data_IF_640951091853
#
_entry.id   IF_640951091853
#
_cell.length_a   1.000
_cell.length_b   1.000
_cell.length_c   1.000
_cell.angle_alpha   90.00
_cell.angle_beta   90.00
_cell.angle_gamma   90.00
#
_symmetry.space_group_name_H-M   'P 1'
#
loop_
_entity.id
_entity.type
_entity.pdbx_description
1 polymer ?
#
# COMPACT_ATOMS: atom_id res chain seq x y z
N UNK A 1 -1.29 -16.86 -16.89
CA UNK A 1 -1.74 -17.72 -16.03
C UNK A 1 -2.50 -18.56 -16.70
N UNK A 2 -2.45 -19.80 -16.83
CA UNK A 2 -3.14 -20.92 -16.83
C UNK A 2 -3.59 -21.55 -15.44
N UNK A 3 -4.54 -22.36 -15.21
CA UNK A 3 -4.60 -23.38 -13.71
C UNK A 3 -3.36 -23.92 -13.72
N UNK A 4 -2.67 -23.18 -12.69
CA UNK A 4 -1.66 -24.41 -12.34
C UNK A 4 -2.07 -25.74 -11.47
N UNK A 5 -1.76 -26.75 -12.70
CA UNK A 5 -2.08 -28.00 -12.47
C UNK A 5 -0.71 -28.17 -11.10
N UNK A 6 -1.02 -29.51 -10.48
CA UNK A 6 -0.27 -30.00 -9.20
C UNK A 6 1.05 -30.60 -9.49
N UNK A 7 1.11 -30.69 -10.58
CA UNK A 7 2.40 -31.03 -11.24
C UNK A 7 2.97 -29.57 -11.60
N UNK A 8 2.96 -28.48 -11.95
CA UNK A 8 3.46 -27.16 -12.21
C UNK A 8 3.29 -26.87 -10.88
N UNK A 9 2.84 -26.83 -9.66
CA UNK A 9 3.20 -26.51 -8.35
C UNK A 9 4.04 -26.99 -7.59
N UNK A 10 4.22 -28.57 -7.78
CA UNK A 10 5.24 -28.87 -7.29
C UNK A 10 6.76 -28.57 -7.88
N UNK A 11 6.75 -28.20 -8.95
CA UNK A 11 7.97 -27.60 -9.79
C UNK A 11 8.39 -26.24 -9.02
N UNK A 12 7.16 -25.56 -8.99
CA UNK A 12 6.88 -24.16 -8.78
C UNK A 12 7.76 -24.20 -6.76
N UNK A 13 7.33 -24.73 -6.59
CA UNK A 13 7.87 -25.34 -5.12
C UNK A 13 9.15 -25.82 -5.09
N UNK A 14 9.69 -26.45 -5.64
CA UNK A 14 10.54 -27.29 -6.04
C UNK A 14 12.08 -25.87 -6.27
N UNK A 15 11.64 -24.99 -7.20
CA UNK A 15 12.42 -24.06 -8.02
C UNK A 15 12.52 -23.21 -6.27
N UNK A 16 11.86 -23.25 -5.77
CA UNK A 16 11.43 -21.86 -4.87
C UNK A 16 11.57 -22.36 -3.66
N UNK A 17 11.99 -23.35 -2.92
CA UNK A 17 12.34 -24.09 -2.32
C UNK A 17 14.26 -24.23 -1.74
N UNK A 18 14.65 -24.09 -2.64
CA UNK A 18 16.29 -23.72 -2.53
C UNK A 18 16.88 -22.54 -2.34
N UNK A 19 15.75 -21.49 -2.19
CA UNK A 19 16.24 -20.08 -2.63
C UNK A 19 15.88 -19.45 -1.69
N UNK A 20 16.44 -19.30 -0.25
CA UNK A 20 16.38 -18.88 0.81
C UNK A 20 15.87 -17.34 0.88
N UNK A 21 16.60 -16.58 -0.18
CA UNK A 21 15.92 -15.05 -0.15
C UNK A 21 14.90 -14.91 -0.98
N UNK A 22 14.27 -15.82 -1.41
CA UNK A 22 12.90 -15.63 -2.24
C UNK A 22 12.11 -16.13 -1.53
N UNK A 23 12.29 -17.42 -0.71
CA UNK A 23 11.10 -18.08 0.18
C UNK A 23 11.10 -17.02 1.18
N UNK A 24 11.95 -16.40 1.76
CA UNK A 24 11.93 -15.16 2.66
C UNK A 24 11.08 -13.87 2.39
N UNK A 25 11.30 -13.46 1.11
CA UNK A 25 10.85 -12.31 0.76
C UNK A 25 8.28 -13.01 0.36
N UNK A 26 8.37 -13.87 -0.06
CA UNK A 26 7.02 -14.85 -0.19
C UNK A 26 6.65 -15.12 1.02
N UNK A 27 7.23 -15.48 2.41
CA UNK A 27 6.68 -14.91 3.46
C UNK A 27 6.40 -14.10 4.01
N UNK A 28 7.12 -13.49 3.95
CA UNK A 28 7.43 -11.47 4.26
C UNK A 28 6.15 -11.03 3.44
N UNK A 29 5.73 -11.44 2.17
CA UNK A 29 4.24 -10.97 1.18
C UNK A 29 3.02 -11.70 1.78
N UNK A 30 3.13 -12.96 2.42
CA UNK A 30 2.03 -13.37 2.42
C UNK A 30 1.79 -13.21 4.10
N UNK A 31 2.81 -13.17 5.32
CA UNK A 31 2.44 -12.53 6.51
C UNK A 31 2.06 -10.84 6.17
N UNK A 32 1.94 -9.99 5.87
CA UNK A 32 1.47 -8.42 4.92
C UNK A 32 -0.13 -8.77 4.68
N UNK A 33 0.20 -9.71 3.53
CA UNK A 33 -1.44 -10.18 3.10
C UNK A 33 -2.43 -10.69 4.42
N UNK A 34 -1.91 -11.41 5.16
CA UNK A 34 -2.61 -12.24 6.13
C UNK A 34 -2.74 -11.31 7.57
N UNK A 35 -2.22 -10.28 7.71
CA UNK A 35 -2.60 -8.97 8.25
C UNK A 35 -3.41 -8.18 7.97
N UNK A 36 -3.36 -8.02 7.03
CA UNK A 36 -4.49 -6.51 6.35
C UNK A 36 -5.80 -8.07 6.25
N UNK A 37 -6.01 -9.29 5.57
CA UNK A 37 -7.08 -9.88 5.82
C UNK A 37 -7.25 -9.89 7.34
N UNK A 38 -6.92 -10.15 8.44
CA UNK A 38 -7.43 -10.00 9.88
C UNK A 38 -7.69 -8.30 10.16
N UNK A 39 -6.80 -7.79 9.86
CA UNK A 39 -7.40 -5.95 9.94
C UNK A 39 -8.62 -5.72 9.27
N UNK A 40 -9.02 -6.59 7.85
CA UNK A 40 -10.15 -6.91 7.56
C UNK A 40 -11.70 -7.35 8.20
N UNK A 41 -11.12 -8.80 8.74
CA UNK A 41 -12.21 -9.09 9.84
C UNK A 41 -12.69 -8.08 11.35
N UNK A 42 -11.67 -7.73 11.55
CA UNK A 42 -11.86 -6.75 12.82
C UNK A 42 -12.53 -5.70 12.51
N UNK A 43 -12.64 -5.15 11.37
CA UNK A 43 -13.13 -3.95 11.05
C UNK A 43 -14.20 -4.35 10.41
N UNK A 44 -14.50 -5.60 10.00
CA UNK A 44 -16.15 -5.62 9.57
C UNK A 44 -16.89 -6.45 11.29
N UNK A 45 -16.11 -6.27 11.91
CA UNK A 45 -16.85 -6.68 13.18
C UNK A 45 -17.34 -4.99 13.83
N UNK A 46 -16.71 -4.32 13.67
CA UNK A 46 -17.27 -2.67 14.37
C UNK A 46 -18.18 -2.36 12.78
N UNK A 47 -18.33 -2.69 11.63
CA UNK A 47 -19.44 -2.48 10.51
C UNK A 47 -20.61 -3.32 10.70
N UNK A 48 -20.40 -4.57 10.78
CA UNK A 48 -21.42 -5.49 10.24
C UNK A 48 -21.69 -6.43 11.87
N UNK A 49 -21.37 -6.53 12.66
CA UNK A 49 -21.35 -7.19 13.88
C UNK A 49 -20.43 -8.30 13.87
N UNK A 50 -20.51 -9.75 14.54
CA UNK A 50 -19.79 -10.53 15.24
C UNK A 50 -19.63 -11.28 14.20
N UNK A 51 -20.44 -11.11 12.89
CA UNK A 51 -19.67 -12.32 12.06
C UNK A 51 -18.34 -12.65 11.13
N UNK A 52 -17.69 -13.51 10.93
CA UNK A 52 -16.42 -13.04 10.21
C UNK A 52 -16.55 -13.09 8.72
N UNK A 53 -15.59 -12.86 8.10
CA UNK A 53 -15.27 -12.48 6.68
C UNK A 53 -16.13 -13.75 5.86
N UNK A 54 -17.37 -13.75 4.79
CA UNK A 54 -17.62 -14.88 4.41
C UNK A 54 -16.32 -15.10 3.27
N UNK A 55 -16.34 -16.45 2.83
CA UNK A 55 -15.25 -16.50 1.77
C UNK A 55 -15.20 -15.61 0.61
N UNK A 56 -16.53 -15.64 -0.04
CA UNK A 56 -16.37 -14.24 -1.30
C UNK A 56 -15.73 -13.13 -0.78
N UNK A 57 -16.20 -12.27 -0.23
CA UNK A 57 -15.52 -10.90 0.84
C UNK A 57 -13.50 -11.15 1.09
N UNK A 58 -13.50 -12.24 1.65
CA UNK A 58 -12.51 -12.83 1.94
C UNK A 58 -11.01 -12.99 1.09
N UNK A 59 -12.11 -13.16 -0.15
CA UNK A 59 -11.19 -13.49 -1.77
C UNK A 59 -11.25 -12.74 -2.56
N UNK A 60 -11.94 -11.50 -2.70
CA UNK A 60 -12.11 -10.25 -3.30
C UNK A 60 -11.45 -9.00 -2.47
N UNK A 61 -11.26 -9.16 -1.21
CA UNK A 61 -10.64 -8.33 -0.42
C UNK A 61 -8.70 -8.91 -0.43
N UNK A 62 -8.31 -10.61 -0.80
CA UNK A 62 -7.06 -10.88 -1.18
C UNK A 62 -6.74 -10.00 -2.43
N UNK A 63 -7.74 -10.46 -3.06
CA UNK A 63 -7.50 -9.64 -4.62
C UNK A 63 -7.19 -8.27 -4.72
N UNK A 64 -7.98 -7.47 -4.03
CA UNK A 64 -7.78 -6.19 -3.66
C UNK A 64 -6.45 -5.39 -3.11
N UNK A 65 -6.17 -6.20 -2.25
CA UNK A 65 -4.79 -6.49 -1.41
C UNK A 65 -3.64 -6.32 -2.66
N UNK A 66 -3.74 -7.91 -3.45
CA UNK A 66 -2.66 -7.93 -4.38
C UNK A 66 -2.58 -6.87 -5.67
N UNK A 67 -3.56 -6.18 -5.63
CA UNK A 67 -4.60 -5.17 -6.84
C UNK A 67 -3.71 -3.90 -6.63
N UNK A 68 -3.66 -2.71 -5.59
CA UNK A 68 -3.04 -2.57 -4.67
C UNK A 68 -1.88 -2.00 -4.45
N UNK A 69 -1.15 -3.12 -4.04
CA UNK A 69 -0.10 -3.38 -4.29
C UNK A 69 0.77 -3.65 -5.74
N UNK A 70 0.23 -4.24 -6.55
CA UNK A 70 0.40 -4.08 -8.10
C UNK A 70 0.55 -2.66 -8.42
N UNK A 71 -0.59 -1.65 -7.87
CA UNK A 71 -1.03 -0.21 -8.68
C UNK A 71 0.68 0.81 -7.82
N UNK A 72 0.51 0.74 -6.68
CA UNK A 72 1.20 1.37 -5.61
C UNK A 72 2.34 1.13 -4.93
N UNK A 73 2.83 -0.39 -4.83
CA UNK A 73 3.85 -0.91 -3.87
C UNK A 73 3.69 -1.06 -2.74
N UNK A 74 4.17 -0.69 -1.81
CA UNK A 74 4.16 -0.54 -0.72
C UNK A 74 2.98 0.54 0.31
N UNK A 75 2.15 0.34 0.57
CA UNK A 75 1.09 1.24 1.64
C UNK A 75 1.01 0.62 2.78
N UNK A 76 0.40 1.80 3.73
CA UNK A 76 -0.13 1.34 4.85
C UNK A 76 -2.20 1.58 5.12
N UNK A 77 -2.90 1.02 5.95
CA UNK A 77 -3.78 1.48 5.70
C UNK A 77 -3.82 2.55 7.04
N UNK A 78 -4.42 3.47 7.06
CA UNK A 78 -4.90 4.79 7.90
C UNK A 78 -5.58 4.20 8.45
N UNK A 79 -7.04 3.90 7.87
CA UNK A 79 -8.31 4.14 8.74
C UNK A 79 -9.16 2.84 7.86
N UNK A 80 -9.05 1.26 8.73
CA UNK A 80 -9.23 0.15 7.64
C UNK A 80 -10.74 0.09 8.49
N UNK A 81 -11.52 0.33 9.37
CA UNK A 81 -12.86 0.70 9.26
C UNK A 81 -13.88 1.23 8.31
N UNK A 82 -12.77 2.29 7.95
CA UNK A 82 -13.60 3.37 6.82
C UNK A 82 -13.55 2.71 5.42
N UNK A 83 -12.09 1.75 5.39
CA UNK A 83 -12.33 1.11 4.03
C UNK A 83 -13.39 0.26 4.28
N UNK A 84 -13.30 -0.41 5.07
CA UNK A 84 -13.98 -2.34 4.86
C UNK A 84 -15.49 -1.59 5.09
N UNK A 85 -16.01 -0.64 5.31
CA UNK A 85 -17.27 -0.05 5.31
C UNK A 85 -17.47 0.42 3.86
N UNK A 86 -16.68 1.52 3.12
CA UNK A 86 -17.04 1.76 1.68
C UNK A 86 -16.30 0.37 1.11
N UNK A 87 -16.04 -0.20 1.33
CA UNK A 87 -15.78 -1.88 0.25
C UNK A 87 -16.82 -2.79 0.70
N UNK A 88 -17.32 -3.09 1.66
CA UNK A 88 -18.37 -3.83 1.94
C UNK A 88 -19.53 -2.80 0.91
N UNK A 89 -20.17 -1.80 1.48
CA UNK A 89 -20.99 -0.99 0.67
C UNK A 89 -21.09 -1.38 -1.23
N UNK A 90 -19.75 -1.10 -1.45
CA UNK A 90 -19.80 -1.48 -3.50
C UNK A 90 -19.89 -3.07 -3.66
N UNK A 91 -18.99 -3.76 -2.17
CA UNK A 91 -19.62 -5.48 -2.41
C UNK A 91 -20.69 -5.73 -2.22
N UNK A 92 -21.74 -5.21 -1.37
CA UNK A 92 -23.27 -5.57 -1.33
C UNK A 92 -23.41 -5.19 -2.55
N UNK A 93 -23.83 -3.88 -2.67
CA UNK A 93 -24.36 -2.90 -3.79
C UNK A 93 -24.77 -4.26 -5.08
N UNK A 94 -23.39 -4.34 -5.80
CA UNK A 94 -22.97 -5.47 -7.18
C UNK A 94 -23.25 -6.47 -6.71
N UNK A 95 -22.65 -7.51 -5.32
CA UNK A 95 -22.93 -8.74 -5.19
C UNK A 95 -24.51 -9.80 -4.91
N UNK A 96 -24.94 -8.71 -4.04
CA UNK A 96 -26.00 -8.95 -3.46
C UNK A 96 -27.66 -8.17 -3.70
N UNK A 97 -27.36 -7.22 -4.36
CA UNK A 97 -28.63 -6.33 -5.23
C UNK A 97 -29.41 -7.39 -6.14
N UNK A 98 -30.56 -7.88 -5.54
CA UNK A 98 -31.14 -9.30 -5.93
C UNK A 98 -32.42 -8.71 -7.53
N UNK A 99 -32.56 -6.84 -7.36
CA UNK A 99 -33.81 -6.63 -8.23
C UNK A 99 -32.92 -5.81 -9.70
N UNK A 100 -31.23 -5.44 -9.17
CA UNK A 100 -30.73 -4.46 -10.07
C UNK A 100 -31.23 -3.14 -10.43
N UNK A 101 -31.55 -2.63 -8.89
CA UNK A 101 -32.40 -1.31 -8.48
C UNK A 101 -31.14 0.13 -8.95
N UNK A 102 -29.73 -0.23 -8.68
CA UNK A 102 -28.73 1.04 -8.89
C UNK A 102 -28.84 1.29 -10.44
N UNK A 103 -29.59 2.31 -10.66
CA UNK A 103 -29.94 3.40 -12.06
C UNK A 103 -28.31 3.72 -12.29
N UNK A 104 -27.23 4.05 -11.36
CA UNK A 104 -26.27 4.31 -11.75
C UNK A 104 -24.93 3.01 -11.74
N UNK A 105 -25.22 2.45 -12.12
CA UNK A 105 -24.98 1.33 -12.83
C UNK A 105 -23.97 1.82 -13.45
N UNK A 106 -22.78 2.05 -13.59
CA UNK A 106 -21.68 2.43 -14.69
C UNK A 106 -22.03 1.19 -15.85
N UNK A 107 -22.52 1.92 -17.18
CA UNK A 107 -22.56 0.52 -18.13
C UNK A 107 -21.20 0.41 -18.87
N UNK A 108 -20.79 -0.57 -17.96
CA UNK A 108 -19.88 -1.26 -18.96
C UNK A 108 -20.28 -1.94 -19.83
N UNK A 109 -20.24 -1.51 -21.20
CA UNK A 109 -20.56 -1.99 -22.52
C UNK A 109 -19.10 -2.72 -22.55
N UNK A 110 -19.13 -3.75 -22.70
CA UNK A 110 -18.19 -4.73 -23.37
C UNK A 110 -18.69 -4.69 -25.26
N UNK A 111 -18.34 -3.97 -25.73
CA UNK A 111 -18.67 -3.60 -26.65
C UNK A 111 -19.29 -4.42 -27.60
N UNK A 112 -20.69 -4.84 -27.99
CA UNK A 112 -21.47 -5.82 -28.57
C UNK A 112 -21.94 -7.16 -27.72
N UNK A 113 -21.80 -6.83 -26.35
CA UNK A 113 -22.38 -8.32 -25.47
C UNK A 113 -23.51 -8.22 -24.86
N UNK A 114 -24.30 -7.19 -24.90
CA UNK A 114 -25.68 -6.87 -24.40
C UNK A 114 -25.67 -7.37 -23.05
N UNK A 115 -24.45 -7.66 -22.25
CA UNK A 115 -24.25 -8.21 -20.92
C UNK A 115 -24.52 -6.79 -19.73
N UNK A 116 -25.00 -7.20 -18.95
CA UNK A 116 -25.16 -5.95 -17.42
C UNK A 116 -23.82 -5.49 -16.80
N UNK A 117 -24.27 -4.96 -16.44
CA UNK A 117 -22.94 -4.56 -15.41
C UNK A 117 -22.61 -5.52 -13.81
N UNK A 118 -23.84 -5.47 -13.70
CA UNK A 118 -24.12 -6.62 -12.37
C UNK A 118 -23.86 -8.45 -12.91
N UNK A 119 -24.56 -8.79 -14.15
CA UNK A 119 -23.67 -10.18 -14.74
C UNK A 119 -22.33 -10.47 -15.04
N UNK A 120 -21.90 -9.35 -15.34
CA UNK A 120 -20.32 -9.00 -15.29
C UNK A 120 -19.79 -9.29 -14.17
N UNK A 121 -20.08 -8.71 -13.04
CA UNK A 121 -19.50 -8.27 -11.94
C UNK A 121 -19.91 -9.97 -11.18
N UNK A 122 -20.85 -10.01 -11.64
CA UNK A 122 -21.29 -11.74 -10.54
C UNK A 122 -19.85 -12.57 -11.29
N UNK A 123 -20.18 -12.99 -12.84
CA UNK A 123 -19.34 -13.61 -13.26
C UNK A 123 -17.88 -13.61 -13.24
N UNK A 124 -17.19 -12.29 -13.00
CA UNK A 124 -16.18 -12.01 -12.65
C UNK A 124 -15.66 -12.95 -10.72
N UNK A 125 -16.44 -12.34 -10.59
CA UNK A 125 -16.77 -13.00 -9.10
C UNK A 125 -16.36 -14.18 -8.53
N UNK A 126 -17.23 -15.03 -9.43
CA UNK A 126 -17.27 -16.55 -9.63
C UNK A 126 -16.85 -17.28 -10.38
N UNK A 127 -16.34 -16.82 -11.29
CA UNK A 127 -15.27 -17.58 -12.05
C UNK A 127 -13.48 -16.66 -11.83
N UNK A 128 -12.95 -16.48 -11.17
CA UNK A 128 -11.81 -16.19 -10.64
C UNK A 128 -10.41 -16.11 -11.53
N UNK A 129 -10.74 -17.35 -12.14
CA UNK A 129 -9.85 -18.24 -12.37
C UNK A 129 -8.83 -17.60 -13.14
N UNK A 130 -9.27 -16.28 -14.22
CA UNK A 130 -8.06 -15.84 -14.85
C UNK A 130 -7.39 -13.96 -14.46
N UNK A 131 -6.48 -14.00 -14.63
CA UNK A 131 -5.89 -12.41 -13.87
C UNK A 131 -6.40 -11.49 -14.61
N UNK A 132 -6.77 -11.54 -15.74
CA UNK A 132 -7.59 -10.21 -15.99
C UNK A 132 -9.32 -10.06 -15.82
N UNK A 133 -9.42 -10.94 -15.22
CA UNK A 133 -10.85 -11.10 -14.66
C UNK A 133 -10.97 -10.57 -13.34
N UNK A 134 -10.01 -10.71 -12.54
CA UNK A 134 -9.54 -10.09 -11.25
C UNK A 134 -8.94 -9.11 -11.28
N UNK A 135 -7.97 -8.33 -12.10
CA UNK A 135 -8.09 -6.83 -12.55
C UNK A 135 -9.19 -5.90 -12.80
N UNK A 136 -9.81 -6.31 -13.58
CA UNK A 136 -11.50 -5.49 -14.10
C UNK A 136 -12.62 -5.87 -12.80
N UNK A 137 -12.56 -6.82 -11.41
CA UNK A 137 -12.77 -6.64 -10.63
C UNK A 137 -12.50 -5.84 -9.49
N UNK A 138 -11.17 -5.48 -9.85
CA UNK A 138 -10.47 -4.67 -8.92
C UNK A 138 -10.91 -3.24 -9.14
N UNK A 139 -11.10 -3.18 -10.71
CA UNK A 139 -11.08 -1.68 -11.39
C UNK A 139 -12.63 -1.64 -11.05
N UNK A 140 -13.31 -2.37 -10.72
CA UNK A 140 -14.87 -2.11 -10.65
C UNK A 140 -15.23 -1.42 -8.61
N UNK A 141 -14.46 -2.61 -8.63
CA UNK A 141 -14.44 -2.43 -6.69
C UNK A 141 -13.96 -0.78 -6.66
N UNK A 142 -12.47 -0.41 -6.65
CA UNK A 142 -11.65 0.81 -6.59
C UNK A 142 -12.68 1.96 -7.54
N UNK A 143 -13.17 1.53 -8.18
CA UNK A 143 -13.91 2.85 -9.02
C UNK A 143 -15.26 3.23 -8.32
N UNK A 144 -16.12 2.44 -6.99
CA UNK A 144 -16.78 2.72 -6.16
C UNK A 144 -16.68 3.22 -5.45
N UNK A 145 -15.30 3.37 -4.65
CA UNK A 145 -15.28 3.92 -3.70
C UNK A 145 -13.30 4.66 -3.63
N UNK A 146 -13.37 5.98 -3.02
CA UNK A 146 -11.62 6.33 -3.33
C UNK A 146 -10.81 5.41 -2.06
N UNK A 147 -9.98 4.98 -2.37
CA UNK A 147 -9.21 4.37 -1.99
C UNK A 147 -8.21 4.49 -1.03
N UNK A 148 -7.37 6.20 -1.84
CA UNK A 148 -6.62 6.39 -1.57
C UNK A 148 -7.10 7.50 -0.14
N UNK A 149 -8.14 7.82 0.04
CA UNK A 149 -8.67 8.23 1.51
C UNK A 149 -8.03 7.61 2.58
N UNK A 150 -7.92 6.17 2.41
CA UNK A 150 -7.78 5.28 3.46
C UNK A 150 -6.81 4.49 3.96
N UNK A 151 -5.49 4.71 2.90
CA UNK A 151 -4.42 4.00 1.94
C UNK A 151 -2.96 5.40 2.54
N UNK A 152 -1.96 5.82 2.99
CA UNK A 152 -0.53 5.96 2.66
C UNK A 152 0.42 5.14 1.82
N UNK A 153 0.42 5.74 0.41
CA UNK A 153 1.53 4.70 -0.74
C UNK A 153 2.76 5.17 0.22
N UNK A 154 3.46 4.45 0.64
CA UNK A 154 5.27 4.69 0.42
C UNK A 154 5.30 4.74 -0.65
N UNK A 155 7.03 5.16 -0.38
CA UNK A 155 7.50 5.53 -1.31
C UNK A 155 8.67 4.42 -1.68
N UNK A 156 8.70 3.67 -2.81
CA UNK A 156 9.70 2.35 -3.05
C UNK A 156 11.08 2.64 -2.55
N UNK A 157 11.67 4.14 -3.24
CA UNK A 157 12.48 4.90 -2.61
C UNK A 157 13.27 5.34 -1.35
N UNK A 158 13.51 4.21 -0.77
CA UNK A 158 13.93 5.08 0.54
C UNK A 158 15.39 5.71 0.59
N UNK A 159 15.90 6.04 -0.27
CA UNK A 159 17.18 6.57 -0.59
C UNK A 159 17.42 7.62 -1.54
N UNK A 160 18.22 8.90 -0.93
CA UNK A 160 17.94 10.20 -1.70
C UNK A 160 19.14 9.79 -2.90
N UNK A 161 18.86 10.24 -4.22
CA UNK A 161 19.79 9.82 -5.34
C UNK A 161 20.94 11.25 -5.09
N UNK A 162 22.03 10.96 -5.20
CA UNK A 162 23.29 12.33 -5.72
C UNK A 162 23.04 13.42 -5.74
N UNK A 163 22.23 13.49 -6.77
CA UNK A 163 21.80 14.73 -7.58
C UNK A 163 20.71 15.65 -6.47
N UNK A 164 19.71 14.82 -5.37
CA UNK A 164 18.64 15.62 -4.82
C UNK A 164 19.88 15.76 -3.50
N UNK A 165 21.08 15.19 -3.34
CA UNK A 165 21.67 15.29 -2.17
C UNK A 165 22.49 16.62 -2.43
N UNK A 166 23.05 16.85 -3.67
CA UNK A 166 24.35 17.74 -3.95
C UNK A 166 23.05 18.84 -4.15
N UNK A 167 21.88 19.30 -4.76
CA UNK A 167 21.09 20.64 -4.75
C UNK A 167 20.53 20.64 -3.21
N UNK A 168 20.01 19.62 -2.24
CA UNK A 168 19.70 19.99 -0.55
C UNK A 168 20.84 20.60 -0.41
N UNK A 169 21.91 20.04 -0.35
CA UNK A 169 23.20 21.01 0.29
C UNK A 169 23.53 21.92 -0.40
N UNK A 170 23.44 22.02 -1.08
CA UNK A 170 23.49 23.67 -1.68
C UNK A 170 22.19 24.60 -1.47
N UNK A 171 21.42 24.83 -1.73
CA UNK A 171 19.92 25.15 -0.51
C UNK A 171 20.37 25.28 0.51
N UNK A 172 20.52 24.48 1.22
CA UNK A 172 21.16 24.71 2.70
C UNK A 172 22.30 25.32 3.23
N UNK A 173 23.27 26.16 2.15
CA UNK A 173 24.53 26.76 2.17
C UNK A 173 25.48 25.95 2.62
N UNK A 174 25.49 24.93 2.84
CA UNK A 174 26.73 23.57 3.75
C UNK A 174 26.11 23.62 5.06
N UNK A 175 24.93 24.22 5.55
CA UNK A 175 24.68 23.67 7.29
C UNK A 175 23.88 22.69 7.33
N UNK A 176 23.57 21.73 8.41
CA UNK A 176 23.17 20.95 8.65
C UNK A 176 21.71 21.52 9.35
N UNK A 177 20.70 20.94 8.88
CA UNK A 177 19.26 21.15 8.97
C UNK A 177 18.89 21.28 10.74
N UNK A 178 19.35 20.65 11.36
CA UNK A 178 19.15 20.36 12.58
C UNK A 178 19.64 21.02 13.73
N UNK A 179 21.24 21.30 13.33
CA UNK A 179 22.06 21.92 14.58
C UNK A 179 22.37 23.44 14.14
N UNK A 180 22.66 23.70 12.66
CA UNK A 180 23.04 24.51 11.98
C UNK A 180 24.69 24.98 11.53
N UNK A 181 24.78 23.59 12.13
CA UNK A 181 26.71 23.54 11.70
C UNK A 181 27.03 23.46 9.94
N UNK A 182 28.38 23.85 9.99
CA UNK A 182 29.10 23.45 8.85
C UNK A 182 28.50 21.91 8.57
N UNK A 183 28.45 21.82 7.10
CA UNK A 183 28.15 20.53 6.66
C UNK A 183 29.30 20.05 5.54
N UNK A 184 30.08 18.80 5.45
CA UNK A 184 30.80 18.67 4.17
C UNK A 184 30.22 17.53 4.02
N UNK A 185 30.61 17.71 2.23
CA UNK A 185 30.11 16.03 1.98
C UNK A 185 29.96 14.48 2.71
N UNK A 186 31.13 14.29 2.92
CA UNK A 186 31.98 13.35 4.04
C UNK A 186 30.76 12.95 5.54
N UNK A 187 30.56 13.91 5.37
CA UNK A 187 29.66 14.14 7.28
C UNK A 187 28.38 14.44 6.79
N UNK A 188 27.98 14.65 5.33
CA UNK A 188 26.25 14.58 5.25
C UNK A 188 25.69 13.47 4.76
N UNK A 189 24.61 13.43 5.54
CA UNK A 189 23.83 12.49 4.66
C UNK A 189 22.48 12.97 4.84
N UNK A 190 21.28 12.59 3.92
CA UNK A 190 20.15 12.96 3.02
C UNK A 190 19.17 12.27 4.21
N UNK A 191 18.55 12.87 4.73
CA UNK A 191 17.12 12.55 5.81
C UNK A 191 15.77 13.02 5.18
N UNK A 192 15.09 12.41 5.39
CA UNK A 192 13.48 12.86 5.22
C UNK A 192 12.79 13.53 6.24
N UNK A 193 12.50 15.01 6.14
CA UNK A 193 11.91 15.86 6.32
C UNK A 193 10.32 15.29 7.19
N UNK A 194 9.96 14.85 6.74
CA UNK A 194 8.66 13.85 7.09
C UNK A 194 9.46 12.35 7.25
N UNK A 195 9.24 11.63 7.98
CA UNK A 195 10.27 10.30 7.70
C UNK A 195 9.14 9.45 7.13
N UNK A 196 10.53 8.39 6.24
CA UNK A 196 9.53 7.68 5.43
C UNK A 196 8.71 6.42 6.17
N UNK A 197 9.05 6.01 7.08
CA UNK A 197 8.04 5.17 7.60
C UNK A 197 6.73 5.70 8.15
N UNK A 198 6.54 6.85 8.34
CA UNK A 198 5.31 7.79 8.09
C UNK A 198 4.79 8.45 6.77
N UNK A 199 5.05 7.72 5.82
CA UNK A 199 4.85 8.17 4.69
C UNK A 199 5.40 9.24 3.97
N UNK A 200 6.78 9.70 3.86
CA UNK A 200 7.49 10.56 3.74
C UNK A 200 7.95 10.24 2.00
N UNK A 201 7.88 11.19 0.86
CA UNK A 201 8.33 10.38 -0.05
C UNK A 201 9.53 10.64 -0.56
N UNK A 202 10.38 10.14 -1.38
CA UNK A 202 11.59 10.29 -1.68
C UNK A 202 12.10 11.28 -2.59
N UNK A 203 11.19 12.93 -2.03
CA UNK A 203 11.31 13.76 -3.19
C UNK A 203 12.27 15.11 -2.67
N UNK A 204 12.56 16.11 -3.47
CA UNK A 204 13.52 17.16 -3.28
C UNK A 204 13.48 17.81 -2.20
N UNK A 205 11.49 18.31 -2.14
CA UNK A 205 11.01 18.97 -1.02
C UNK A 205 11.11 17.99 -0.21
N UNK A 206 11.01 17.13 0.31
CA UNK A 206 11.08 16.09 1.55
C UNK A 206 12.15 16.19 2.02
N UNK A 207 13.60 15.79 1.38
CA UNK A 207 15.02 15.96 1.65
C UNK A 207 15.54 17.26 2.68
N UNK A 208 16.06 16.66 4.00
CA UNK A 208 17.27 17.27 4.33
C UNK A 208 18.47 17.63 4.60
N UNK A 209 19.49 17.97 4.57
CA UNK A 209 21.19 17.58 4.60
C UNK A 209 21.16 17.41 6.03
N UNK A 210 21.37 16.66 6.79
CA UNK A 210 22.38 16.60 8.16
C UNK A 210 23.44 15.82 8.05
N UNK A 211 24.34 15.97 9.50
CA UNK A 211 25.15 15.26 9.95
C UNK A 211 24.84 13.70 10.27
N UNK A 212 25.71 13.03 9.61
CA UNK A 212 25.00 11.24 10.05
C UNK A 212 24.57 10.82 11.61
N UNK A 213 25.80 11.62 12.46
CA UNK A 213 25.15 11.23 14.20
C UNK A 213 23.54 11.81 13.84
N UNK A 214 23.30 13.03 13.46
CA UNK A 214 21.94 12.48 13.77
C UNK A 214 20.72 12.61 12.91
N UNK A 215 21.56 11.91 11.85
CA UNK A 215 20.82 11.10 11.12
C UNK A 215 19.98 9.58 11.60
N UNK A 216 21.37 8.86 12.28
CA UNK A 216 21.14 8.02 13.32
C UNK A 216 20.41 7.98 14.10
N UNK A 217 20.70 9.15 14.91
CA UNK A 217 20.04 9.27 16.60
C UNK A 217 18.39 9.42 15.91
N UNK A 218 17.87 9.70 14.61
CA UNK A 218 16.77 10.91 14.42
C UNK A 218 15.69 9.51 14.63
N UNK A 219 16.26 8.29 14.26
CA UNK A 219 15.81 7.16 13.91
C UNK A 219 14.21 6.85 12.98
N UNK A 220 13.07 6.93 13.52
CA UNK A 220 11.68 7.77 12.86
C UNK A 220 10.98 8.47 12.87
N UNK A 221 11.67 9.33 13.73
CA UNK A 221 11.40 10.56 14.00
C UNK A 221 11.47 11.46 12.34
N UNK A 222 10.52 12.48 12.50
CA UNK A 222 10.95 13.76 11.41
C UNK A 222 11.73 14.46 11.91
N UNK A 223 12.13 15.21 10.66
CA UNK A 223 13.44 16.33 11.43
C UNK A 223 13.34 16.86 12.10
N UNK A 224 12.28 17.95 11.69
CA UNK A 224 11.57 19.03 13.27
C UNK A 224 11.54 18.57 14.37
N UNK A 225 10.42 16.87 14.56
CA UNK A 225 10.45 16.48 15.82
C UNK A 225 11.60 16.57 16.29
N UNK A 226 12.97 15.79 15.94
CA UNK A 226 14.29 15.58 16.53
C UNK A 226 14.60 16.78 16.81
N UNK A 227 14.78 18.05 15.74
CA UNK A 227 15.10 19.33 16.19
C UNK A 227 14.90 19.86 17.66
N UNK A 228 13.85 19.52 17.71
CA UNK A 228 13.13 19.90 19.08
C UNK A 228 13.45 19.47 20.01
N UNK A 229 13.61 17.98 20.24
CA UNK A 229 14.31 16.96 21.36
C UNK A 229 15.47 17.49 21.43
N UNK A 230 16.44 17.55 20.39
CA UNK A 230 17.85 17.85 20.36
C UNK A 230 18.28 19.38 21.15
N UNK A 231 17.57 20.29 20.52
CA UNK A 231 17.82 22.21 21.62
C UNK A 231 17.12 21.70 22.56
N UNK A 232 16.34 20.77 22.97
CA UNK A 232 16.11 20.88 24.52
C UNK A 232 17.01 20.22 25.56
N UNK A 233 17.60 19.26 24.74
CA UNK A 233 18.46 18.08 25.26
C UNK A 233 20.08 19.02 25.60
N UNK A 234 20.20 20.51 24.63
CA UNK A 234 21.75 21.00 24.82
C UNK A 234 21.09 22.33 25.69
N UNK A 235 20.34 22.62 26.05
CA UNK A 235 19.37 23.74 26.87
C UNK A 235 19.72 23.15 28.65
N UNK A 236 19.46 22.27 28.70
CA UNK A 236 19.34 21.46 29.80
C UNK A 236 20.72 20.99 30.95
#
# INVERSE_FOLDING_TARGET
GGDIGSREFNEVQTMYLDDKVKVNKIKKSADALFDYLLTMAESRKGVAGNKGLAWGEMNTLANLYLFLFAQYGDWSMDDPIGFYRDFSKVYHDFYHDPKGRHENVVKFSFEGSGVTEKECFRNYAVNQNSYQKQEQLMKWITGGFDVLQFITVKDSTRCFPNWMKTITLQEQNYVCAVDGFPLDWDDAEAAHIRAHVKGGKTILSNCAMVRKIHNSDMGTMDVNEYKEVHNKSIAA
#
